data_IF_848040395564
#
_entry.id   IF_848040395564
#
_cell.length_a   1.000
_cell.length_b   1.000
_cell.length_c   1.000
_cell.angle_alpha   90.00
_cell.angle_beta   90.00
_cell.angle_gamma   90.00
#
_symmetry.space_group_name_H-M   'P 1'
#
loop_
_entity.id
_entity.type
_entity.pdbx_description
1 polymer ?
#
# COMPACT_ATOMS: atom_id res chain seq x y z
N UNK A 1 12.64 -1.48 -27.10
CA UNK A 1 11.97 -0.81 -25.41
C UNK A 1 10.98 -1.33 -25.06
N UNK A 2 11.43 -2.35 -23.93
CA UNK A 2 11.17 -3.51 -23.31
C UNK A 2 9.49 -3.18 -22.58
N UNK A 3 8.53 -4.09 -23.21
CA UNK A 3 7.81 -3.59 -21.92
C UNK A 3 7.45 -3.48 -20.56
N UNK A 4 8.62 -4.13 -19.98
CA UNK A 4 8.70 -4.08 -18.49
C UNK A 4 9.10 -3.08 -18.02
N UNK A 5 9.63 -2.00 -18.62
CA UNK A 5 10.03 -0.17 -18.39
C UNK A 5 8.52 0.13 -17.58
N UNK A 6 7.43 -0.22 -17.96
CA UNK A 6 6.28 0.49 -18.06
C UNK A 6 5.20 0.21 -17.06
N UNK A 7 5.77 -1.07 -15.98
CA UNK A 7 4.81 -2.11 -15.61
C UNK A 7 4.41 -0.96 -14.19
N UNK A 8 4.87 0.24 -13.71
CA UNK A 8 4.65 0.84 -13.16
C UNK A 8 3.36 1.65 -13.08
N UNK A 9 3.04 1.78 -14.35
CA UNK A 9 1.81 2.58 -14.77
C UNK A 9 1.02 1.63 -15.00
N UNK A 10 1.07 0.04 -15.04
CA UNK A 10 0.15 -0.76 -14.62
C UNK A 10 -0.26 -0.69 -12.94
N UNK A 11 1.10 -0.47 -12.33
CA UNK A 11 0.53 -0.75 -10.46
C UNK A 11 -0.29 0.88 -10.54
N UNK A 12 -0.07 2.05 -11.25
CA UNK A 12 -0.90 3.37 -10.55
C UNK A 12 -2.11 3.08 -11.41
N UNK A 13 -1.86 2.27 -12.23
CA UNK A 13 -3.48 2.13 -12.92
C UNK A 13 -5.00 1.56 -12.19
N UNK A 14 -4.14 0.11 -11.77
CA UNK A 14 -4.57 -0.77 -10.21
C UNK A 14 -4.78 -0.01 -9.03
N UNK A 15 -4.53 1.13 -8.55
CA UNK A 15 -4.41 1.38 -7.29
C UNK A 15 -5.44 3.07 -7.55
N UNK A 16 -5.22 3.40 -8.83
CA UNK A 16 -6.73 4.16 -9.55
C UNK A 16 -7.93 3.58 -9.33
N UNK A 17 -7.96 2.34 -9.95
CA UNK A 17 -9.04 1.72 -10.38
C UNK A 17 -9.90 0.91 -8.66
N UNK A 18 -9.05 0.99 -8.08
CA UNK A 18 -9.49 0.10 -6.52
C UNK A 18 -9.47 1.40 -5.70
N UNK A 19 -9.62 2.80 -6.25
CA UNK A 19 -9.82 3.78 -5.53
C UNK A 19 -11.28 3.70 -6.04
N UNK A 20 -11.16 4.15 -7.15
CA UNK A 20 -12.98 4.25 -7.78
C UNK A 20 -13.56 3.32 -7.40
N UNK A 21 -13.25 1.89 -7.60
CA UNK A 21 -14.45 1.15 -7.06
C UNK A 21 -14.82 0.99 -5.67
N UNK A 22 -13.98 1.43 -4.61
CA UNK A 22 -14.04 1.75 -2.95
C UNK A 22 -14.85 3.27 -3.35
N UNK A 23 -14.48 4.19 -4.33
CA UNK A 23 -15.52 5.27 -4.03
C UNK A 23 -16.90 4.74 -4.53
N UNK A 24 -17.25 3.93 -5.41
CA UNK A 24 -18.60 3.69 -6.31
C UNK A 24 -18.99 2.94 -4.96
N UNK A 25 -18.48 1.95 -4.53
CA UNK A 25 -19.29 0.56 -3.41
C UNK A 25 -19.60 1.41 -2.17
N UNK A 26 -18.78 2.60 -1.82
CA UNK A 26 -19.47 3.25 -0.48
C UNK A 26 -20.73 3.95 -0.56
N UNK A 27 -20.83 4.90 -2.15
CA UNK A 27 -22.21 5.04 -2.50
C UNK A 27 -23.23 4.82 -1.47
N UNK A 28 -23.51 3.54 -1.68
CA UNK A 28 -24.58 2.67 -0.78
C UNK A 28 -24.73 3.33 0.41
N UNK A 29 -23.55 3.19 1.33
CA UNK A 29 -23.66 3.15 2.85
C UNK A 29 -23.81 4.70 2.95
N UNK A 30 -23.28 5.70 2.58
CA UNK A 30 -22.95 7.07 2.14
C UNK A 30 -24.27 7.37 2.61
N UNK A 31 -25.73 6.80 1.76
CA UNK A 31 -26.95 7.02 1.10
C UNK A 31 -27.49 6.38 2.47
N UNK A 32 -27.13 5.49 2.71
CA UNK A 32 -27.89 4.82 4.50
C UNK A 32 -27.35 5.96 5.71
N UNK A 33 -26.04 6.27 5.81
CA UNK A 33 -25.34 7.13 6.62
C UNK A 33 -24.59 8.19 5.57
N UNK A 34 -25.19 9.60 5.77
CA UNK A 34 -24.51 10.39 4.97
C UNK A 34 -23.25 10.99 5.68
N UNK A 35 -22.98 10.50 7.65
CA UNK A 35 -22.09 10.96 8.11
C UNK A 35 -20.64 10.40 7.48
N UNK A 36 -20.69 9.42 7.02
CA UNK A 36 -19.46 8.79 6.54
C UNK A 36 -18.69 8.42 5.61
N UNK A 37 -19.47 9.77 4.58
CA UNK A 37 -18.66 10.46 3.35
C UNK A 37 -17.53 11.13 3.53
N UNK A 38 -17.33 11.78 4.47
CA UNK A 38 -16.14 12.83 4.85
C UNK A 38 -14.95 11.43 5.21
N UNK A 39 -15.06 10.37 5.71
CA UNK A 39 -13.97 9.25 6.34
C UNK A 39 -13.59 8.51 4.78
N UNK A 40 -14.84 8.08 3.96
CA UNK A 40 -14.56 7.56 2.46
C UNK A 40 -14.06 8.50 1.21
N UNK A 41 -13.98 10.03 1.65
CA UNK A 41 -13.33 10.62 0.82
C UNK A 41 -11.41 10.89 1.25
N UNK A 42 -11.56 10.90 2.16
CA UNK A 42 -10.12 11.25 3.16
C UNK A 42 -9.46 9.80 2.77
N UNK A 43 -9.92 8.45 2.76
CA UNK A 43 -9.05 7.52 2.22
C UNK A 43 -9.29 7.23 0.93
N UNK A 44 -10.07 7.51 -0.08
CA UNK A 44 -10.04 7.27 -1.19
C UNK A 44 -8.77 8.05 -1.80
N UNK A 45 -8.90 9.63 -1.30
CA UNK A 45 -7.59 10.75 -1.96
C UNK A 45 -6.36 10.09 -0.72
N UNK A 46 -6.27 9.66 0.19
CA UNK A 46 -4.93 9.04 0.73
C UNK A 46 -4.81 7.71 0.09
N UNK A 47 -5.32 6.94 -0.72
CA UNK A 47 -5.02 5.69 -1.51
C UNK A 47 -4.33 6.16 -2.99
N UNK A 48 -5.06 7.44 -4.14
CA UNK A 48 -4.56 7.71 -4.77
C UNK A 48 -3.51 8.59 -4.50
N UNK A 49 -2.97 9.36 -3.62
CA UNK A 49 -1.51 10.04 -3.24
C UNK A 49 -0.72 9.18 -2.35
N UNK A 50 -0.67 8.17 -1.65
CA UNK A 50 0.14 7.99 -0.85
C UNK A 50 0.48 6.37 -1.38
N UNK A 51 -0.86 5.84 -2.08
CA UNK A 51 -0.73 5.01 -2.96
C UNK A 51 0.02 4.35 -3.88
N UNK A 52 0.46 5.46 -4.71
CA UNK A 52 0.91 6.05 -5.74
C UNK A 52 2.38 6.23 -5.56
N UNK A 53 3.32 6.51 -4.08
CA UNK A 53 4.40 7.41 -4.06
C UNK A 53 5.49 6.70 -4.73
N UNK A 54 5.52 4.75 -4.38
CA UNK A 54 6.62 3.92 -4.92
C UNK A 54 6.55 3.96 -6.50
N UNK A 55 5.06 4.22 -7.20
CA UNK A 55 5.27 3.55 -8.45
C UNK A 55 5.88 4.93 -9.18
N UNK A 56 5.45 5.77 -8.61
CA UNK A 56 5.89 7.32 -8.85
C UNK A 56 7.60 7.21 -9.27
N UNK A 57 8.26 6.90 -8.15
CA UNK A 57 9.42 6.42 -7.96
C UNK A 57 9.99 5.84 -8.54
N UNK A 58 9.33 4.15 -8.89
CA UNK A 58 9.59 3.10 -10.18
C UNK A 58 10.02 4.21 -11.50
N UNK A 59 8.76 4.85 -11.66
CA UNK A 59 8.55 5.44 -12.80
C UNK A 59 10.12 6.62 -13.25
N UNK A 60 10.29 7.19 -12.86
CA UNK A 60 11.32 8.38 -12.96
C UNK A 60 12.82 7.24 -12.37
N UNK A 61 12.87 6.39 -12.13
CA UNK A 61 14.28 5.54 -11.96
C UNK A 61 14.11 5.02 -13.33
N UNK A 62 13.11 4.49 -13.66
CA UNK A 62 12.90 3.97 -15.59
C UNK A 62 13.25 4.96 -16.45
N UNK A 63 12.69 6.05 -16.80
CA UNK A 63 12.61 7.01 -17.56
C UNK A 63 13.84 7.48 -17.67
N UNK A 64 15.10 7.72 -16.25
CA UNK A 64 15.85 8.61 -16.54
C UNK A 64 17.25 7.00 -16.59
N UNK A 65 16.88 5.97 -16.52
CA UNK A 65 17.24 4.68 -17.03
C UNK A 65 18.99 4.47 -15.58
N UNK A 66 17.96 5.04 -14.75
CA UNK A 66 19.07 4.77 -13.24
C UNK A 66 18.17 3.17 -12.85
N UNK A 67 17.24 2.76 -13.42
CA UNK A 67 16.59 1.44 -13.31
C UNK A 67 15.90 1.09 -14.56
N UNK A 68 16.31 -0.01 -15.02
CA UNK A 68 15.91 -1.07 -16.02
C UNK A 68 14.68 -1.45 -15.60
N UNK A 69 14.01 -1.80 -14.84
CA UNK A 69 12.87 -2.52 -14.48
C UNK A 69 12.60 -2.78 -13.32
N UNK A 70 11.60 -3.20 -12.63
CA UNK A 70 10.33 -3.32 -11.72
C UNK A 70 11.78 -4.47 -10.41
N UNK A 71 12.59 -5.61 -11.59
CA UNK A 71 13.07 -6.24 -10.74
C UNK A 71 14.15 -5.72 -10.02
N UNK A 72 15.03 -4.71 -10.42
CA UNK A 72 15.88 -3.92 -10.37
C UNK A 72 15.93 -3.44 -8.63
N UNK A 73 14.36 -3.79 -8.55
CA UNK A 73 14.32 -3.15 -6.89
C UNK A 73 14.54 -4.37 -5.82
N UNK A 74 14.62 -5.71 -6.60
CA UNK A 74 14.78 -7.03 -5.88
C UNK A 74 16.46 -7.03 -5.02
N UNK A 75 16.77 -6.13 -5.83
CA UNK A 75 18.59 -6.19 -5.46
C UNK A 75 19.06 -4.89 -4.79
N UNK A 76 19.12 -4.82 -3.32
CA UNK A 76 19.22 -3.28 -2.68
C UNK A 76 20.56 -3.53 -2.48
N UNK A 77 21.33 -4.26 -2.58
CA UNK A 77 22.74 -4.39 -2.55
C UNK A 77 23.72 -3.75 -3.61
N UNK A 78 22.59 -3.18 -4.69
CA UNK A 78 23.29 -2.08 -5.81
C UNK A 78 23.61 -0.65 -5.37
N UNK A 79 23.16 -0.86 -4.04
CA UNK A 79 22.82 0.78 -3.72
C UNK A 79 22.55 2.05 -4.78
N UNK A 80 21.42 1.54 -5.40
CA UNK A 80 21.34 2.75 -6.54
C UNK A 80 20.48 3.89 -5.67
N UNK A 81 20.48 4.71 -5.74
CA UNK A 81 19.27 5.58 -4.43
C UNK A 81 18.48 5.95 -5.04
N UNK A 82 17.58 5.34 -6.21
CA UNK A 82 15.79 5.14 -6.41
C UNK A 82 15.61 3.91 -6.11
N UNK A 83 16.32 3.00 -5.63
CA UNK A 83 15.82 1.76 -5.10
C UNK A 83 15.80 1.92 -3.59
N UNK A 84 16.91 2.48 -2.92
CA UNK A 84 16.67 3.18 -1.72
C UNK A 84 15.59 3.79 -1.57
N UNK A 85 15.28 5.25 -2.10
CA UNK A 85 14.55 6.01 -2.07
C UNK A 85 12.69 5.50 -2.14
N UNK A 86 12.53 4.12 -3.04
CA UNK A 86 11.37 3.44 -2.90
C UNK A 86 11.19 2.42 -1.82
N UNK A 87 12.54 1.90 -1.14
CA UNK A 87 12.40 1.21 0.19
C UNK A 87 11.84 1.99 1.26
N UNK A 88 12.78 3.18 0.81
CA UNK A 88 12.46 4.27 2.15
C UNK A 88 11.37 4.55 2.09
N UNK A 89 10.53 5.08 0.72
CA UNK A 89 8.92 5.40 0.98
C UNK A 89 7.80 4.52 1.59
N UNK A 90 8.43 2.98 0.92
CA UNK A 90 7.49 2.01 1.45
C UNK A 90 7.77 2.17 3.11
N UNK A 91 8.34 2.15 3.66
CA UNK A 91 9.02 1.83 5.34
C UNK A 91 8.17 3.32 5.68
N UNK A 92 8.17 4.75 5.18
CA UNK A 92 7.62 5.59 5.85
C UNK A 92 6.16 5.27 5.48
N UNK A 93 5.27 4.60 4.90
CA UNK A 93 4.22 4.34 4.77
C UNK A 93 3.79 3.13 5.69
N UNK A 94 4.97 1.94 5.73
CA UNK A 94 4.15 1.23 6.46
C UNK A 94 4.32 1.82 8.18
N UNK A 95 5.16 2.80 8.61
CA UNK A 95 5.34 3.61 10.13
C UNK A 95 4.28 4.64 10.21
N UNK A 96 3.53 5.01 9.24
CA UNK A 96 2.18 5.93 8.71
C UNK A 96 1.01 5.04 9.05
N UNK A 97 0.84 3.95 8.75
CA UNK A 97 0.10 2.88 8.66
C UNK A 97 0.16 2.18 9.83
N UNK A 98 0.98 2.08 10.44
CA UNK A 98 1.17 1.16 12.04
C UNK A 98 0.41 2.73 12.69
N UNK A 99 1.47 3.80 12.73
CA UNK A 99 0.56 5.08 13.89
C UNK A 99 -0.88 5.02 13.26
N UNK A 100 -1.42 4.72 12.02
CA UNK A 100 -2.62 4.99 12.08
C UNK A 100 -3.66 4.04 12.64
N UNK A 101 -3.45 2.65 12.12
CA UNK A 101 -3.98 1.79 12.55
C UNK A 101 -4.34 1.41 14.22
N UNK A 102 -2.94 1.23 14.49
CA UNK A 102 -3.04 1.49 16.59
C UNK A 102 -3.37 2.33 17.15
N UNK A 103 -2.67 3.84 16.74
CA UNK A 103 -2.76 5.25 17.92
C UNK A 103 -3.92 5.79 17.32
N UNK A 104 -3.86 6.23 16.57
CA UNK A 104 -5.00 6.69 15.32
C UNK A 104 -6.44 6.49 15.39
N UNK A 105 -6.79 5.90 15.92
CA UNK A 105 -8.31 4.42 15.60
C UNK A 105 -8.36 4.40 14.70
N UNK A 106 -7.73 4.21 13.77
CA UNK A 106 -7.55 3.68 12.16
C UNK A 106 -8.19 2.37 11.66
N UNK A 107 -7.40 1.35 13.03
CA UNK A 107 -9.05 0.20 12.87
C UNK A 107 -10.33 0.24 12.97
N UNK A 108 -10.43 0.70 14.26
CA UNK A 108 -11.92 1.48 14.26
C UNK A 108 -12.60 2.16 13.21
N UNK A 109 -11.97 3.69 12.64
CA UNK A 109 -12.40 3.58 11.47
C UNK A 109 -13.07 3.29 10.37
N UNK A 110 -12.10 2.03 10.44
CA UNK A 110 -12.07 1.09 9.44
C UNK A 110 -13.30 -0.32 9.13
N UNK A 111 -13.53 -0.67 10.84
CA UNK A 111 -14.54 -0.74 11.13
C UNK A 111 -16.03 -0.46 11.48
N UNK A 112 -15.92 1.02 11.20
CA UNK A 112 -17.17 1.71 11.11
C UNK A 112 -17.66 2.14 9.65
N UNK A 113 -16.78 1.78 8.65
CA UNK A 113 -16.91 2.18 7.26
C UNK A 113 -16.76 0.75 6.71
N UNK A 114 -18.01 -0.11 6.28
CA UNK A 114 -18.10 -1.10 5.89
C UNK A 114 -18.36 -0.85 4.04
N UNK A 115 -17.45 -2.14 3.85
CA UNK A 115 -17.12 -2.25 2.48
C UNK A 115 -15.81 -1.88 2.10
N UNK A 116 -15.22 -1.17 3.00
CA UNK A 116 -13.91 -1.11 2.96
C UNK A 116 -12.91 -2.29 3.05
N UNK A 117 -13.21 -3.21 4.82
CA UNK A 117 -12.43 -4.24 4.94
C UNK A 117 -13.40 -5.84 4.83
N UNK A 118 -13.67 -6.52 3.56
CA UNK A 118 -14.56 -7.54 3.87
C UNK A 118 -14.24 -9.20 3.97
N UNK A 119 -14.23 -10.01 4.08
CA UNK A 119 -13.78 -11.04 4.75
C UNK A 119 -15.14 -11.84 4.19
N UNK A 120 -14.88 -12.29 2.99
CA UNK A 120 -15.82 -13.31 2.29
C UNK A 120 -16.09 -14.73 3.14
N UNK A 121 -16.73 -14.68 4.70
CA UNK A 121 -17.30 -16.01 5.17
C UNK A 121 -18.65 -16.02 5.25
N UNK A 122 -19.15 -16.97 4.00
CA UNK A 122 -20.59 -17.29 4.38
C UNK A 122 -21.75 -16.32 3.85
N UNK A 123 -22.46 -16.52 4.02
CA UNK A 123 -24.14 -16.18 3.46
C UNK A 123 -24.53 -14.57 3.72
N UNK A 124 -23.82 -13.86 4.94
CA UNK A 124 -23.95 -12.54 4.67
C UNK A 124 -22.24 -11.94 5.51
N UNK A 125 -21.89 -11.04 4.33
CA UNK A 125 -20.83 -10.64 4.66
C UNK A 125 -20.42 -9.57 6.31
N UNK A 126 -20.18 -9.75 7.36
CA UNK A 126 -19.72 -9.05 8.21
C UNK A 126 -19.02 -8.16 8.27
N UNK A 127 -19.05 -7.53 8.61
CA UNK A 127 -17.78 -5.78 9.04
C UNK A 127 -16.98 -6.44 9.72
N UNK A 128 -15.27 -6.85 9.46
CA UNK A 128 -14.65 -6.93 10.44
C UNK A 128 -14.29 -6.09 11.63
N UNK A 129 -13.99 -6.90 12.23
CA UNK A 129 -13.20 -5.76 14.14
C UNK A 129 -12.65 -5.22 14.19
N UNK A 130 -12.19 -3.81 14.51
CA UNK A 130 -10.76 -3.58 15.06
C UNK A 130 -9.92 -4.68 15.54
N UNK A 131 -10.21 -5.55 16.44
CA UNK A 131 -8.92 -6.02 17.34
C UNK A 131 -8.67 -6.95 15.84
N UNK A 132 -9.61 -7.61 14.77
CA UNK A 132 -9.18 -8.60 13.71
C UNK A 132 -8.14 -7.61 12.64
N UNK A 133 -8.84 -6.64 12.92
CA UNK A 133 -8.21 -5.50 11.58
C UNK A 133 -6.56 -5.22 12.26
N UNK A 134 -6.61 -4.87 13.21
CA UNK A 134 -5.01 -4.93 14.30
C UNK A 134 -3.88 -5.95 13.95
N UNK A 135 -4.89 -7.38 13.76
CA UNK A 135 -4.25 -8.40 13.95
C UNK A 135 -3.52 -8.79 12.50
N UNK A 136 -4.39 -8.63 11.45
CA UNK A 136 -4.33 -9.11 10.36
C UNK A 136 -3.10 -8.13 9.75
N UNK A 137 -3.39 -6.56 9.97
CA UNK A 137 -2.36 -6.02 9.61
C UNK A 137 -0.69 -5.96 10.47
N UNK A 138 -1.02 -6.27 11.58
CA UNK A 138 0.23 -6.88 11.97
C UNK A 138 0.93 -7.84 11.73
N UNK A 139 0.12 -8.83 11.51
CA UNK A 139 0.73 -9.95 10.75
C UNK A 139 1.63 -9.85 9.08
N UNK A 140 0.63 -8.64 7.77
CA UNK A 140 1.19 -8.05 7.10
C UNK A 140 2.90 -7.53 7.59
N UNK A 141 2.58 -6.57 8.77
CA UNK A 141 4.08 -5.76 8.58
C UNK A 141 4.95 -6.69 9.38
N UNK A 142 5.13 -7.94 10.06
CA UNK A 142 5.68 -8.84 10.03
C UNK A 142 6.13 -9.85 9.09
N UNK A 143 5.54 -9.93 8.23
CA UNK A 143 5.72 -10.76 6.86
C UNK A 143 6.89 -10.12 6.24
N UNK A 144 6.27 -8.48 5.54
CA UNK A 144 7.00 -7.11 5.34
C UNK A 144 8.34 -7.27 6.33
N UNK A 145 8.38 -7.24 7.30
CA UNK A 145 9.55 -7.07 7.91
C UNK A 145 10.87 -8.20 8.01
N UNK A 146 10.76 -9.27 7.83
CA UNK A 146 11.02 -10.32 7.16
C UNK A 146 11.52 -10.49 5.91
N UNK A 147 10.73 -9.95 4.71
CA UNK A 147 11.08 -9.67 3.44
C UNK A 147 12.18 -8.47 3.76
N UNK A 148 12.00 -7.55 4.70
CA UNK A 148 12.69 -6.36 4.44
C UNK A 148 14.44 -6.60 4.69
N UNK A 149 14.58 -7.34 6.02
CA UNK A 149 15.86 -7.88 6.63
C UNK A 149 16.15 -9.11 5.65
N UNK A 150 15.56 -9.81 4.25
CA UNK A 150 16.19 -10.86 4.07
C UNK A 150 16.59 -9.52 2.47
N UNK A 151 16.40 -8.88 2.52
CA UNK A 151 16.62 -7.62 1.66
C UNK A 151 18.06 -6.95 1.88
N UNK A 152 18.36 -6.54 3.35
CA UNK A 152 19.40 -5.92 3.77
C UNK A 152 20.45 -7.56 4.20
N UNK A 153 19.95 -8.17 4.22
CA UNK A 153 20.71 -9.25 4.08
C UNK A 153 21.70 -9.29 3.26
N UNK A 154 21.13 -9.31 1.87
CA UNK A 154 21.74 -8.84 0.45
C UNK A 154 22.74 -8.19 0.62
N UNK A 155 22.92 -7.12 1.54
CA UNK A 155 23.96 -5.93 1.39
C UNK A 155 25.28 -6.56 2.22
N UNK A 156 25.22 -7.80 2.93
CA UNK A 156 26.34 -8.04 3.61
C UNK A 156 27.08 -8.53 2.51
N UNK A 157 26.93 -9.36 1.45
CA UNK A 157 27.51 -10.00 0.43
C UNK A 157 28.40 -9.42 -0.85
N UNK A 158 28.41 -7.78 -0.37
CA UNK A 158 29.07 -7.08 -0.97
C UNK A 158 30.58 -7.06 -0.35
N UNK A 159 31.62 -8.05 -1.28
CA UNK A 159 32.40 -8.14 -0.87
C UNK A 159 33.33 -7.02 -1.08
N UNK A 160 34.72 -5.96 -0.66
CA UNK A 160 35.22 -5.41 -1.06
C UNK A 160 35.88 -5.68 -2.27
#
# INVERSE_FOLDING_TARGET
>A
MEIFNYVWILFIAVTIFNAYVLKFRSKKYIKAKPELEPGYEKLVKGILVYGNIPWVIVGIGNLFQYTNSLTDYLYLKTLNPFIILFYFSILALWLLGIHWIYFKKGAEFLEEHPGLVVVKGGSNPENVSAKKIKLFFGIIMISNLIFFVFLLYQINFIKP
#
